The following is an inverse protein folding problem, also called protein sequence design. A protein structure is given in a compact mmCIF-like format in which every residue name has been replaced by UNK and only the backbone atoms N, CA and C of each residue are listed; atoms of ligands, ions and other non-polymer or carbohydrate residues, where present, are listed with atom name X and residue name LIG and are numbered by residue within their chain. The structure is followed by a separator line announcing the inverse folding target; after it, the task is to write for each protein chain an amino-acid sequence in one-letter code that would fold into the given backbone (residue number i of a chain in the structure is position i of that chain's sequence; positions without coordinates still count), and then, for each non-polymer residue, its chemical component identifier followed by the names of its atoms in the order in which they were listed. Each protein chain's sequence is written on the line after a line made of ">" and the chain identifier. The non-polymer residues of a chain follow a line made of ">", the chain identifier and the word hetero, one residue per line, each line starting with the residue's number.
data_IF_104470241879
#
_entry.id   IF_104470241879
#
_cell.length_a   1.000
_cell.length_b   1.000
_cell.length_c   1.000
_cell.angle_alpha   90.00
_cell.angle_beta   90.00
_cell.angle_gamma   90.00
#
_symmetry.space_group_name_H-M   'P 1'
#
loop_
_entity.id
_entity.type
_entity.pdbx_description
1 polymer ?
#
# COMPACT_ATOMS: atom_id res chain seq x y z
N UNK A 1 -1.89 8.93 6.53
CA UNK A 1 -2.83 8.00 6.48
C UNK A 1 -2.48 6.58 6.63
N UNK A 2 -2.96 5.70 6.75
CA UNK A 2 -2.47 4.30 6.32
C UNK A 2 -3.26 4.02 5.05
N UNK A 3 -3.03 2.81 4.48
CA UNK A 3 -3.11 2.64 2.90
C UNK A 3 -3.21 1.10 3.07
N UNK A 4 -3.91 0.45 2.19
CA UNK A 4 -3.12 -1.01 1.91
C UNK A 4 -2.53 -0.80 0.59
N UNK A 5 -1.47 -1.93 0.24
CA UNK A 5 -0.79 -2.27 -0.70
C UNK A 5 -0.45 -3.42 -1.54
N UNK A 6 -0.10 -3.62 -2.27
CA UNK A 6 0.39 -4.90 -3.49
C UNK A 6 1.60 -4.95 -3.94
N UNK A 7 2.23 -5.74 -3.57
CA UNK A 7 3.54 -5.53 -4.21
C UNK A 7 4.29 -7.26 -4.14
N UNK A 8 4.87 -7.84 -5.12
CA UNK A 8 5.38 -9.15 -5.63
C UNK A 8 6.82 -8.35 -5.89
N UNK A 9 7.59 -9.33 -5.83
CA UNK A 9 9.34 -8.77 -5.39
C UNK A 9 9.68 -8.61 -7.01
N UNK A 10 10.13 -7.77 -7.44
CA UNK A 10 10.51 -7.39 -9.11
C UNK A 10 9.15 -7.08 -9.81
N UNK A 11 8.31 -7.33 -8.90
CA UNK A 11 7.11 -6.78 -9.51
C UNK A 11 6.88 -5.04 -9.98
N UNK A 12 5.65 -4.08 -9.94
CA UNK A 12 5.18 -3.03 -9.39
C UNK A 12 4.98 -2.59 -8.29
N UNK A 13 5.20 -1.86 -7.03
CA UNK A 13 4.34 -1.79 -6.27
C UNK A 13 2.74 -0.48 -6.56
N UNK A 14 1.85 -1.08 -6.16
CA UNK A 14 0.94 -0.14 -6.48
C UNK A 14 -0.40 -0.19 -4.93
N UNK A 15 -1.04 0.82 -4.86
CA UNK A 15 -1.80 1.36 -3.70
C UNK A 15 -3.12 1.40 -3.88
N UNK A 16 -4.57 0.95 -3.74
CA UNK A 16 -5.70 1.40 -3.68
C UNK A 16 -6.17 3.13 -2.74
N UNK A 17 -6.32 3.60 -3.62
CA UNK A 17 -7.42 5.03 -3.57
C UNK A 17 -8.62 5.72 -3.88
N UNK A 18 -8.97 6.23 -3.46
CA UNK A 18 -10.41 7.01 -3.50
C UNK A 18 -10.00 8.69 -5.24
N UNK A 19 -10.44 7.86 -6.26
CA UNK A 19 -10.46 9.28 -7.08
C UNK A 19 -10.58 10.13 -6.95
N UNK A 20 -9.68 11.33 -6.85
CA UNK A 20 -10.27 12.74 -6.77
C UNK A 20 -9.94 13.48 -5.37
N UNK A 21 -9.37 12.04 -4.47
CA UNK A 21 -9.08 12.40 -3.16
C UNK A 21 -8.27 13.32 -2.79
N UNK A 22 -8.10 14.05 -1.93
CA UNK A 22 -6.67 14.85 -1.46
C UNK A 22 -5.44 13.91 -1.85
N UNK A 23 -5.46 12.85 -1.31
CA UNK A 23 -4.25 11.95 -1.49
C UNK A 23 -3.87 11.89 -3.27
N UNK A 24 -4.73 11.34 -4.14
CA UNK A 24 -4.74 11.10 -5.25
C UNK A 24 -4.30 12.65 -5.71
N UNK A 25 -4.92 13.60 -5.99
CA UNK A 25 -4.17 14.79 -6.20
C UNK A 25 -3.00 14.97 -5.71
N UNK A 26 -2.38 14.72 -4.40
CA UNK A 26 -1.11 15.62 -4.30
C UNK A 26 0.02 14.20 -4.91
N UNK A 27 -0.33 13.20 -5.12
CA UNK A 27 0.19 11.99 -5.94
C UNK A 27 0.46 12.44 -7.11
N UNK A 28 -0.69 12.80 -7.79
CA UNK A 28 -0.68 13.12 -9.22
C UNK A 28 0.30 14.21 -9.49
N UNK A 29 0.33 15.35 -8.62
CA UNK A 29 1.19 16.65 -8.78
C UNK A 29 2.67 16.45 -8.44
N UNK A 30 2.91 15.42 -7.44
CA UNK A 30 4.47 15.10 -7.12
C UNK A 30 4.73 14.07 -7.94
N UNK A 31 4.28 13.67 -8.58
CA UNK A 31 4.80 12.69 -9.30
C UNK A 31 5.05 11.44 -9.29
N UNK A 32 5.52 11.18 -7.55
CA UNK A 32 6.24 10.09 -6.78
C UNK A 32 5.68 10.05 -5.97
N UNK A 33 6.32 9.11 -5.05
CA UNK A 33 5.58 8.73 -3.49
C UNK A 33 6.80 7.97 -2.55
N UNK A 34 6.72 7.86 -1.28
CA UNK A 34 7.08 6.92 -0.10
C UNK A 34 6.19 6.11 0.29
N UNK A 35 6.23 4.84 -0.02
CA UNK A 35 5.75 3.83 0.97
C UNK A 35 6.51 3.65 2.17
N UNK A 36 6.24 3.76 3.53
CA UNK A 36 6.65 2.73 4.16
C UNK A 36 5.63 1.39 4.98
N UNK A 37 5.92 0.11 5.29
CA UNK A 37 6.01 -0.45 5.79
C UNK A 37 6.89 -1.27 7.11
N UNK A 38 6.42 -0.88 8.35
CA UNK A 38 6.59 -1.77 9.43
C UNK A 38 5.97 -2.61 10.27
N UNK A 39 6.45 -3.17 11.26
CA UNK A 39 5.75 -4.15 12.42
C UNK A 39 6.52 -3.87 13.42
N UNK A 40 6.04 -3.50 14.70
CA UNK A 40 6.35 -2.95 16.14
C UNK A 40 7.02 -4.44 16.94
N UNK A 41 6.48 -5.53 16.41
CA UNK A 41 6.86 -6.60 17.91
C UNK A 41 7.31 -7.55 16.57
N UNK A 42 8.54 -8.29 17.21
CA UNK A 42 9.14 -7.99 18.82
C UNK A 42 10.32 -6.95 18.65
N UNK A 43 10.43 -6.61 17.74
CA UNK A 43 10.77 -5.00 17.84
C UNK A 43 10.82 -4.31 16.32
N UNK A 44 10.72 -3.31 16.50
CA UNK A 44 10.55 -2.46 15.59
C UNK A 44 11.29 -2.23 14.35
N UNK A 45 10.63 -3.20 13.34
CA UNK A 45 11.56 -3.00 12.04
C UNK A 45 10.87 -2.46 11.09
N UNK A 46 11.08 -1.40 9.51
CA UNK A 46 10.38 -0.73 8.83
C UNK A 46 11.25 -1.44 7.72
N UNK A 47 10.84 -1.47 6.54
CA UNK A 47 11.14 -0.72 5.48
C UNK A 47 10.12 0.34 4.59
N UNK A 48 11.60 1.25 3.71
CA UNK A 48 10.34 2.19 3.06
C UNK A 48 11.13 2.16 1.67
N UNK A 49 10.33 2.16 0.66
CA UNK A 49 10.65 2.48 -0.89
C UNK A 49 10.21 3.59 -1.24
N UNK A 50 10.95 4.18 -2.06
CA UNK A 50 10.27 5.52 -2.88
C UNK A 50 10.30 5.39 -4.28
N UNK A 51 9.91 5.85 -4.98
CA UNK A 51 9.72 6.18 -6.27
C UNK A 51 8.69 6.45 -7.22
N UNK A 52 9.07 6.72 -8.45
CA UNK A 52 8.09 7.42 -9.66
C UNK A 52 7.00 6.53 -9.65
N UNK A 53 6.15 7.52 -9.75
CA UNK A 53 4.39 6.94 -10.16
C UNK A 53 4.42 6.93 -11.79
N UNK A 54 4.20 5.49 -12.08
CA UNK A 54 4.53 5.10 -13.57
C UNK A 54 3.06 4.86 -13.94
N UNK A 55 2.08 4.59 -13.83
CA UNK A 55 0.40 4.77 -13.60
C UNK A 55 -0.61 4.90 -13.01
N UNK A 56 -1.79 5.38 -13.18
CA UNK A 56 -3.33 5.41 -12.68
C UNK A 56 -3.63 5.00 -13.32
N UNK A 57 -5.09 4.09 -12.54
CA UNK A 57 -5.80 3.56 -13.56
C UNK A 57 -6.84 3.14 -12.70
N UNK A 58 -8.16 2.74 -13.16
CA UNK A 58 -9.29 2.78 -12.82
C UNK A 58 -9.51 1.20 -11.49
N UNK A 59 -9.70 0.95 -10.72
CA UNK A 59 -9.37 0.01 -9.91
C UNK A 59 -10.61 -1.23 -10.07
N UNK A 60 -9.96 -2.13 -10.81
CA UNK A 60 -10.80 -3.52 -11.45
C UNK A 60 -10.72 -4.06 -10.08
N UNK A 61 -12.24 -4.70 -10.34
CA UNK A 61 -12.74 -5.68 -9.35
C UNK A 61 -11.94 -6.81 -8.84
N UNK A 62 -11.32 -7.51 -9.59
CA UNK A 62 -10.14 -8.86 -9.38
C UNK A 62 -9.00 -7.73 -8.58
N UNK A 63 -8.58 -6.70 -8.93
CA UNK A 63 -7.52 -6.05 -8.21
C UNK A 63 -8.18 -6.03 -7.03
N UNK A 64 -9.33 -5.29 -6.95
CA UNK A 64 -9.49 -4.95 -5.32
C UNK A 64 -9.68 -6.04 -4.44
N UNK A 65 -10.01 -7.47 -5.06
CA UNK A 65 -10.14 -8.85 -4.36
C UNK A 65 -9.00 -8.87 -3.53
N UNK A 66 -8.06 -8.66 -4.99
CA UNK A 66 -6.55 -9.22 -4.47
C UNK A 66 -6.01 -8.50 -3.86
N UNK A 67 -5.87 -7.19 -3.43
CA UNK A 67 -5.55 -6.41 -2.45
C UNK A 67 -6.08 -6.61 -1.39
N UNK A 68 -7.60 -6.44 -0.73
CA UNK A 68 -8.35 -6.94 0.11
C UNK A 68 -8.05 -8.41 0.79
N UNK A 69 -7.95 -9.33 -0.04
CA UNK A 69 -7.73 -10.48 0.37
C UNK A 69 -5.99 -10.63 1.08
N UNK A 70 -5.28 -9.85 1.29
CA UNK A 70 -3.98 -9.41 2.02
C UNK A 70 -4.11 -8.87 3.46
N UNK A 71 -5.43 -8.58 3.90
CA UNK A 71 -5.83 -7.41 4.96
C UNK A 71 -7.02 -8.53 5.52
N UNK A 72 -7.92 -9.11 4.93
CA UNK A 72 -9.49 -9.19 5.69
C UNK A 72 -8.97 -10.86 4.94
N UNK A 73 -9.71 -11.89 6.24
CA UNK A 73 -9.60 -13.33 6.10
C UNK A 73 -11.00 -13.35 4.80
N UNK A 74 -11.03 -14.26 4.56
CA UNK A 74 -11.86 -15.02 3.53
C UNK A 74 -12.95 -15.21 3.73
N UNK A 75 -13.25 -15.59 5.20
CA UNK A 75 -15.02 -15.52 5.05
C UNK A 75 -15.57 -14.19 5.51
N UNK A 76 -14.93 -13.12 5.42
CA UNK A 76 -15.09 -11.64 5.76
C UNK A 76 -15.22 -10.80 4.25
N UNK A 77 -14.47 -11.73 3.24
CA UNK A 77 -13.89 -10.78 2.15
C UNK A 77 -15.03 -10.42 1.19
N UNK A 78 -16.27 -11.03 0.63
CA UNK A 78 -17.10 -11.10 0.27
C UNK A 78 -18.21 -9.83 0.58
N UNK A 79 -18.49 -9.98 1.96
CA UNK A 79 -19.24 -8.84 2.93
C UNK A 79 -18.31 -7.70 2.86
N UNK A 80 -17.00 -7.71 3.10
CA UNK A 80 -15.92 -6.12 2.97
C UNK A 80 -16.07 -5.71 1.46
N UNK A 81 -16.12 -6.28 0.52
CA UNK A 81 -16.34 -6.13 -1.02
C UNK A 81 -17.36 -5.39 -1.28
N UNK A 82 -18.73 -6.03 -0.94
CA UNK A 82 -20.02 -5.38 -1.12
C UNK A 82 -20.02 -4.02 -0.18
N UNK A 83 -19.72 -4.18 0.97
CA UNK A 83 -19.65 -2.63 1.60
C UNK A 83 -18.48 -1.55 0.92
N UNK A 84 -17.59 -2.07 0.34
CA UNK A 84 -16.60 -1.57 -0.29
C UNK A 84 -16.71 -0.62 -1.49
N UNK A 85 -17.77 -1.17 -2.22
CA UNK A 85 -19.26 -0.32 -3.23
C UNK A 85 -19.34 0.73 -2.99
N UNK A 86 -19.87 1.17 -1.37
CA UNK A 86 -20.21 2.69 -1.11
C UNK A 86 -18.90 3.30 -0.95
N UNK A 87 -17.65 2.76 -1.29
CA UNK A 87 -16.36 4.38 -1.34
C UNK A 87 -16.34 4.74 -2.14
N UNK A 88 -17.29 4.80 -3.33
CA UNK A 88 -17.43 5.65 -4.87
C UNK A 88 -16.17 4.79 -5.82
N UNK A 89 -15.41 5.40 -6.77
CA UNK A 89 -14.90 5.28 -7.82
C UNK A 89 -13.05 5.45 -7.08
N UNK A 90 -12.74 4.32 -7.18
CA UNK A 90 -11.03 3.52 -6.44
C UNK A 90 -10.42 3.79 -7.69
N UNK A 91 -9.31 3.97 -7.51
CA UNK A 91 -7.82 3.65 -8.67
C UNK A 91 -6.64 3.46 -8.01
N UNK A 92 -6.11 2.35 -8.54
CA UNK A 92 -4.80 2.26 -8.55
C UNK A 92 -3.86 2.84 -8.67
N UNK A 93 -2.64 3.12 -7.57
CA UNK A 93 -1.68 4.35 -7.89
C UNK A 93 -0.29 2.82 -8.08
N UNK A 94 0.29 3.12 -9.54
CA UNK A 94 0.85 2.21 -9.39
C UNK A 94 2.45 3.31 -9.55
N UNK A 95 3.87 2.55 -9.24
CA UNK A 95 5.05 2.71 -8.63
C UNK A 95 5.94 1.88 -8.91
N UNK A 96 7.19 2.12 -9.56
CA UNK A 96 7.97 1.85 -10.22
C UNK A 96 9.53 1.89 -8.45
N UNK A 97 9.79 0.63 -8.06
CA UNK A 97 10.09 0.86 -6.81
C UNK A 97 11.72 0.96 -6.83
N UNK A 98 12.49 2.52 -6.60
CA UNK A 98 13.82 2.44 -6.98
C UNK A 98 14.54 2.40 -5.93
N UNK A 99 14.04 3.13 -4.42
CA UNK A 99 15.13 3.88 -3.30
C UNK A 99 14.77 3.01 -2.44
N UNK A 100 15.24 2.20 -2.25
CA UNK A 100 14.77 1.16 -0.92
C UNK A 100 15.88 1.49 0.85
N UNK A 101 14.97 1.74 1.87
CA UNK A 101 15.61 1.63 2.84
C UNK A 101 15.59 0.82 3.88
N UNK A 102 15.88 0.71 4.97
CA UNK A 102 15.26 -0.12 5.74
C UNK A 102 16.57 -0.53 7.19
N UNK A 103 15.81 -0.40 8.27
CA UNK A 103 16.38 -0.97 9.62
C UNK A 103 15.37 -1.86 10.77
N UNK A 104 16.50 -2.36 11.39
CA UNK A 104 16.11 -3.23 12.26
C UNK A 104 16.44 -2.21 13.68
N UNK A 105 14.92 -1.34 14.19
CA UNK A 105 15.56 -1.10 15.37
C UNK A 105 15.15 -1.81 16.82
N UNK A 106 15.36 -3.42 16.30
CA UNK A 106 15.99 -3.90 17.79
C UNK A 106 17.29 -3.50 18.60
N UNK A 107 17.61 -2.32 19.21
CA UNK A 107 18.37 -2.40 19.68
C UNK A 107 18.84 -4.02 20.48
N UNK A 108 20.36 -3.86 20.30
CA UNK A 108 20.90 -5.39 20.83
C UNK A 108 20.60 -5.19 22.18
N UNK A 109 19.22 -5.96 22.77
CA UNK A 109 19.67 -6.79 24.10
C UNK A 109 19.65 -8.10 24.22
N UNK A 110 20.37 -8.53 24.76
CA UNK A 110 21.67 -8.56 24.62
C UNK A 110 22.76 -7.33 25.92
N UNK A 111 21.55 -6.25 26.25
CA UNK A 111 22.47 -4.96 27.31
C UNK A 111 21.00 -4.53 27.65
N UNK A 112 21.00 -3.97 29.03
CA UNK A 112 22.29 -4.01 29.90
C UNK A 112 22.16 -3.11 31.08
#
# INVERSE_FOLDING_TARGET
>A
MPIWYYYTAGGELWIPTGKGSRKHQLIEAAGRLTLMVDRERPTVRYVSVEGPVTKIEALAHDQHRQVAARYIPEELLEGYLKYAESYGEQIAVYVSPEHWLSADLGGPENWG
#
